data_IF_137482346951
#
_entry.id   IF_137482346951
#
_cell.length_a   1.000
_cell.length_b   1.000
_cell.length_c   1.000
_cell.angle_alpha   90.00
_cell.angle_beta   90.00
_cell.angle_gamma   90.00
#
_symmetry.space_group_name_H-M   'P 1'
#
loop_
_entity.id
_entity.type
_entity.pdbx_description
1 polymer ?
#
# COMPACT_ATOMS: atom_id res chain seq x y z
N UNK A 1 -13.98 -9.10 3.82
CA UNK A 1 -12.81 -8.28 3.95
C UNK A 1 -12.81 -7.18 3.42
N UNK A 2 -12.43 -5.87 4.11
CA UNK A 2 -12.05 -4.58 3.65
C UNK A 2 -11.79 -4.43 2.49
N UNK A 3 -10.08 -5.28 2.31
CA UNK A 3 -9.49 -4.83 1.27
C UNK A 3 -10.18 -5.51 0.08
N UNK A 4 -11.09 -6.41 0.35
CA UNK A 4 -11.48 -7.51 -1.38
C UNK A 4 -10.26 -7.94 -1.41
N UNK A 5 -9.02 -8.23 -0.99
CA UNK A 5 -7.97 -9.23 -1.73
C UNK A 5 -7.98 -10.29 -0.44
N UNK A 6 -7.02 -12.12 -0.82
CA UNK A 6 -7.06 -13.11 0.02
C UNK A 6 -6.33 -12.55 0.99
N UNK A 7 -6.83 -13.05 2.35
CA UNK A 7 -6.63 -13.08 3.54
C UNK A 7 -6.65 -14.37 4.58
N UNK A 8 -6.58 -15.43 3.77
CA UNK A 8 -6.54 -16.83 4.61
C UNK A 8 -4.98 -16.51 4.77
N UNK A 9 -4.09 -16.19 4.09
CA UNK A 9 -2.50 -16.52 4.77
C UNK A 9 -2.34 -14.81 4.12
N UNK A 10 -1.65 -13.94 4.88
CA UNK A 10 -1.06 -12.46 4.52
C UNK A 10 0.42 -12.52 5.52
N UNK A 11 1.31 -11.63 4.56
CA UNK A 11 2.66 -11.13 5.11
C UNK A 11 2.33 -9.68 5.75
N UNK A 12 2.81 -10.03 7.22
CA UNK A 12 2.62 -8.23 7.93
C UNK A 12 4.23 -7.61 7.59
N UNK A 13 4.01 -6.49 6.86
CA UNK A 13 5.72 -5.98 6.69
C UNK A 13 5.56 -4.42 7.84
N UNK A 14 4.74 -4.40 8.76
CA UNK A 14 5.25 -2.73 9.02
C UNK A 14 5.29 -1.70 8.40
N UNK A 15 6.02 -0.80 8.63
CA UNK A 15 6.63 0.19 7.78
C UNK A 15 7.90 -0.10 6.79
N UNK A 16 7.46 0.56 5.73
CA UNK A 16 8.76 -0.10 5.12
C UNK A 16 9.74 0.99 5.63
N UNK A 17 11.71 0.87 4.83
CA UNK A 17 12.61 1.19 5.37
C UNK A 17 12.27 2.58 4.79
N UNK A 18 12.87 3.53 5.11
CA UNK A 18 13.13 5.59 5.15
C UNK A 18 13.84 5.37 3.59
N UNK A 19 14.83 4.87 3.98
CA UNK A 19 15.87 5.17 3.07
C UNK A 19 16.92 3.59 2.29
N UNK A 20 18.12 3.46 3.42
CA UNK A 20 18.97 2.55 3.33
C UNK A 20 17.91 1.05 3.45
N UNK A 21 18.23 0.04 2.27
CA UNK A 21 17.38 -1.18 2.36
C UNK A 21 15.71 -0.88 1.99
N UNK A 22 15.45 -0.07 1.45
CA UNK A 22 14.22 -0.14 1.28
C UNK A 22 13.71 -0.92 -0.24
N UNK A 23 14.72 -0.34 -1.55
CA UNK A 23 14.60 -1.23 -2.66
C UNK A 23 14.83 -2.46 -2.54
N UNK A 24 15.82 -2.53 -1.39
CA UNK A 24 16.13 -4.42 -1.95
C UNK A 24 14.90 -5.14 -0.72
N UNK A 25 14.42 -4.39 -0.11
CA UNK A 25 12.95 -4.65 0.79
C UNK A 25 12.14 -4.90 -0.40
N UNK A 26 12.00 -4.24 -1.06
CA UNK A 26 10.72 -4.58 -2.46
C UNK A 26 11.13 -5.48 -3.18
N UNK A 27 12.16 -5.51 -3.77
CA UNK A 27 13.05 -6.38 -4.96
C UNK A 27 12.72 -7.65 -4.21
N UNK A 28 12.93 -8.02 -2.96
CA UNK A 28 12.62 -9.36 -2.18
C UNK A 28 11.08 -9.75 -2.02
N UNK A 29 10.06 -8.68 -2.08
CA UNK A 29 8.89 -8.89 -1.85
C UNK A 29 8.22 -8.98 -3.00
N UNK A 30 8.72 -8.89 -4.15
CA UNK A 30 8.35 -8.83 -5.52
C UNK A 30 7.31 -9.90 -5.77
N UNK A 31 7.93 -10.83 -5.35
CA UNK A 31 7.60 -12.85 -5.89
C UNK A 31 6.58 -13.02 -4.39
N UNK A 32 6.69 -12.16 -3.40
CA UNK A 32 5.79 -12.57 -2.28
C UNK A 32 3.76 -12.86 -3.03
N UNK A 33 3.77 -14.27 -3.00
CA UNK A 33 2.33 -14.80 -3.28
C UNK A 33 1.14 -14.31 -2.39
N UNK A 34 1.67 -14.24 -0.96
CA UNK A 34 0.24 -14.10 0.23
C UNK A 34 0.01 -12.53 -0.23
N UNK A 35 -0.80 -11.95 0.12
CA UNK A 35 -1.51 -10.46 0.36
C UNK A 35 -0.18 -9.67 1.25
N UNK A 36 -0.11 -8.51 1.20
CA UNK A 36 1.06 -8.31 2.11
C UNK A 36 0.20 -6.68 2.72
N UNK A 37 0.70 -6.53 4.09
CA UNK A 37 0.38 -5.60 4.83
C UNK A 37 1.23 -4.48 5.26
N UNK A 38 1.23 -3.41 4.69
CA UNK A 38 2.01 -2.28 5.18
C UNK A 38 1.26 -0.99 5.81
N UNK A 39 1.79 -0.62 7.50
CA UNK A 39 1.74 0.78 7.40
C UNK A 39 2.25 1.71 6.68
N UNK A 40 1.50 2.93 6.68
CA UNK A 40 2.41 3.85 6.17
C UNK A 40 1.90 5.72 6.58
N UNK A 41 2.54 6.52 5.96
CA UNK A 41 2.82 7.82 7.01
C UNK A 41 1.66 9.10 5.85
N UNK A 42 0.74 9.42 5.70
CA UNK A 42 0.58 10.58 4.74
C UNK A 42 1.79 11.00 4.08
N UNK A 43 2.66 11.40 4.39
CA UNK A 43 3.83 12.40 3.37
C UNK A 43 4.52 11.25 2.96
N UNK A 44 4.41 10.26 3.01
CA UNK A 44 5.30 8.83 2.14
C UNK A 44 4.33 8.40 1.26
N UNK A 45 2.83 8.33 1.45
CA UNK A 45 1.88 7.26 0.38
C UNK A 45 2.21 7.40 -1.06
N UNK A 46 2.57 8.64 -1.14
CA UNK A 46 2.71 8.96 -2.65
C UNK A 46 4.07 7.93 -3.38
N UNK A 47 5.10 8.25 -2.52
CA UNK A 47 6.08 7.79 -3.05
C UNK A 47 6.05 6.19 -2.79
N UNK A 48 6.11 5.55 -1.53
CA UNK A 48 5.61 4.18 -1.68
C UNK A 48 4.67 3.63 -2.70
N UNK A 49 3.08 4.30 -3.00
CA UNK A 49 2.72 3.54 -4.12
C UNK A 49 3.52 3.59 -5.59
N UNK A 50 4.26 4.62 -6.03
CA UNK A 50 5.51 4.81 -7.07
C UNK A 50 6.26 3.61 -6.72
N UNK A 51 7.17 3.59 -5.52
CA UNK A 51 8.08 2.33 -5.14
C UNK A 51 7.22 1.18 -5.44
N UNK A 52 6.08 0.87 -5.28
CA UNK A 52 5.91 -0.47 -5.16
C UNK A 52 5.24 -0.35 -6.75
N UNK A 53 4.51 0.09 -7.46
CA UNK A 53 4.17 0.71 -8.98
C UNK A 53 5.20 -0.29 -9.73
N UNK A 54 6.88 0.74 -9.16
CA UNK A 54 7.87 -0.15 -10.10
C UNK A 54 8.13 -1.42 -10.03
N UNK A 55 7.97 -1.80 -8.36
CA UNK A 55 8.65 -3.24 -8.54
C UNK A 55 7.54 -4.25 -8.78
N UNK A 56 6.39 -3.98 -8.47
CA UNK A 56 5.74 -5.15 -8.28
C UNK A 56 4.31 -4.91 -9.50
N UNK A 57 5.07 -4.14 -10.15
CA UNK A 57 3.91 -4.05 -11.63
C UNK A 57 2.64 -3.12 -11.41
N UNK A 58 2.31 -1.91 -12.02
CA UNK A 58 1.44 -0.76 -12.16
C UNK A 58 -0.16 -1.61 -12.11
N UNK A 59 -0.40 -2.86 -12.37
CA UNK A 59 -1.67 -3.28 -12.32
C UNK A 59 -1.90 -4.22 -10.82
N UNK A 60 -0.73 -4.32 -10.39
CA UNK A 60 -1.35 -5.13 -8.90
C UNK A 60 -2.15 -4.24 -8.49
N UNK A 61 -2.62 -5.30 -7.63
CA UNK A 61 -4.22 -4.44 -6.88
C UNK A 61 -3.46 -4.36 -5.49
N UNK A 62 -4.17 -3.13 -5.11
CA UNK A 62 -4.24 -3.13 -3.76
C UNK A 62 -5.20 -2.73 -3.11
N UNK A 63 -5.09 -1.96 -2.13
CA UNK A 63 -6.45 -1.07 -1.05
C UNK A 63 -5.57 -0.37 -0.34
N UNK A 64 -6.09 1.00 -0.11
CA UNK A 64 -5.68 1.52 0.72
C UNK A 64 -6.15 2.22 1.83
N UNK A 65 -6.70 2.13 3.17
CA UNK A 65 -7.23 2.10 3.93
C UNK A 65 -6.84 3.20 5.07
N UNK A 66 -7.48 3.84 5.66
CA UNK A 66 -7.44 4.95 5.94
C UNK A 66 -8.37 5.33 7.57
N UNK A 67 -7.57 5.99 8.44
CA UNK A 67 -8.41 6.77 9.40
C UNK A 67 -9.47 5.20 9.89
N UNK A 68 -9.31 4.05 9.71
CA UNK A 68 -9.96 2.94 10.31
C UNK A 68 -10.48 3.32 11.71
N UNK A 69 -12.19 2.69 11.71
CA UNK A 69 -12.67 3.14 13.02
C UNK A 69 -13.04 4.45 13.82
N UNK A 70 -12.75 5.31 12.70
CA UNK A 70 -12.58 6.85 13.00
C UNK A 70 -14.00 7.46 11.63
N UNK A 71 -14.39 8.87 12.40
CA UNK A 71 -15.17 9.25 11.85
C UNK A 71 -14.95 9.71 10.16
N UNK A 72 -14.32 9.47 9.66
CA UNK A 72 -13.73 10.01 8.70
C UNK A 72 -12.88 8.51 7.94
N UNK A 73 -13.25 7.56 7.97
CA UNK A 73 -12.63 6.16 7.38
C UNK A 73 -13.09 6.34 5.98
N UNK A 74 -11.92 5.76 5.43
CA UNK A 74 -11.80 5.61 3.77
C UNK A 74 -11.01 4.41 3.01
N UNK A 75 -11.64 3.74 2.12
CA UNK A 75 -11.23 2.43 1.60
C UNK A 75 -11.25 2.71 0.32
N UNK A 76 -9.96 3.08 -0.18
CA UNK A 76 -9.97 3.08 -1.90
C UNK A 76 -8.89 2.21 -2.44
N UNK A 77 -10.06 1.39 -3.65
CA UNK A 77 -8.77 -0.18 -3.99
C UNK A 77 -9.08 0.49 -5.26
N UNK A 78 -8.15 -0.60 -6.05
CA UNK A 78 -7.68 -0.10 -7.62
C UNK A 78 -5.86 -0.93 -7.87
N UNK A 79 -5.63 -0.84 -9.13
CA UNK A 79 -4.33 -0.79 -9.34
C UNK A 79 -3.46 0.18 -8.53
N UNK A 80 -1.93 -0.33 -8.56
CA UNK A 80 -1.43 0.57 -7.91
C UNK A 80 -1.00 1.88 -8.33
N UNK A 81 -1.26 2.16 -9.84
CA UNK A 81 -1.41 3.11 -10.43
C UNK A 81 -2.72 3.74 -10.54
N UNK A 82 -3.67 3.35 -10.23
CA UNK A 82 -4.82 3.78 -9.95
C UNK A 82 -5.12 4.92 -8.48
N UNK A 83 -4.69 4.14 -7.62
CA UNK A 83 -4.83 4.74 -6.62
C UNK A 83 -3.41 5.77 -6.41
N UNK A 84 -2.37 5.59 -6.82
CA UNK A 84 -1.26 6.55 -7.03
C UNK A 84 -1.73 7.75 -7.63
N UNK A 85 -2.37 7.64 -8.72
CA UNK A 85 -3.43 8.62 -9.56
C UNK A 85 -4.36 9.40 -8.21
N UNK A 86 -4.94 8.72 -7.61
CA UNK A 86 -6.29 8.72 -6.84
C UNK A 86 -5.46 9.89 -5.61
N UNK A 87 -4.68 9.12 -5.25
CA UNK A 87 -3.59 10.01 -4.11
C UNK A 87 -2.77 11.31 -4.67
N UNK A 88 -2.83 11.35 -5.97
CA UNK A 88 -1.53 12.55 -6.31
C UNK A 88 -2.25 13.68 -5.53
N UNK A 89 -3.17 14.58 -5.33
CA UNK A 89 -4.09 15.38 -4.87
C UNK A 89 -2.97 14.96 -3.49
N UNK A 90 -1.92 15.82 -2.82
CA UNK A 90 -1.70 15.67 -1.83
C UNK A 90 -2.40 16.48 -0.24
N UNK A 91 -3.19 17.40 -0.42
CA UNK A 91 -4.04 18.06 0.65
C UNK A 91 -5.14 17.57 1.59
N UNK A 92 -5.31 15.80 0.65
CA UNK A 92 -6.37 15.07 1.06
C UNK A 92 -5.74 13.62 1.98
N UNK A 93 -4.34 13.84 1.99
CA UNK A 93 -3.78 12.25 2.49
C UNK A 93 -3.97 12.97 4.33
N UNK A 94 -4.54 12.51 4.74
CA UNK A 94 -3.88 12.57 6.73
C UNK A 94 -4.65 11.49 7.11
N UNK A 95 -3.96 11.20 7.92
CA UNK A 95 -4.14 10.01 9.06
C UNK A 95 -3.30 8.79 9.01
N UNK A 96 -3.95 7.74 9.81
CA UNK A 96 -3.22 6.59 9.74
C UNK A 96 -3.48 5.60 8.54
N UNK A 97 -2.86 4.92 7.86
CA UNK A 97 -2.56 4.20 6.67
C UNK A 97 -2.46 3.09 6.59
N UNK A 98 -3.46 2.28 6.38
CA UNK A 98 -2.94 0.73 6.06
C UNK A 98 -2.88 0.76 4.45
N UNK A 99 -1.62 -0.33 3.98
CA UNK A 99 -1.67 -0.06 2.98
C UNK A 99 -1.26 -1.79 2.18
N UNK A 100 -2.79 -2.21 1.64
CA UNK A 100 -2.62 -3.72 1.46
C UNK A 100 -2.63 -4.16 0.01
N UNK A 101 -2.00 -4.85 -0.50
CA UNK A 101 -1.02 -5.33 -1.37
C UNK A 101 -1.44 -6.69 -2.19
N UNK A 102 -1.91 -7.31 -2.88
CA UNK A 102 -1.88 -8.31 -3.72
C UNK A 102 -0.31 -9.22 -3.81
N UNK A 103 -0.37 -11.02 -3.91
CA UNK A 103 0.54 -10.84 -4.02
C UNK A 103 0.64 -11.13 -5.28
N UNK A 104 2.00 -11.97 -5.99
CA UNK A 104 2.30 -12.41 -7.30
C UNK A 104 1.54 -12.63 -8.29
#
# INVERSE_FOLDING_TARGET
VASALPAHRFAFEGFLPKKKGRQSRLERLAGEERTMVFYESPHRLMRTLADLSEAFAPERRAAVARELTKRYEEIQRGTLSELRSYFSNADKVRGEIVLVVAGA
#
